data_IF_822958496852
#
_entry.id   IF_822958496852
#
_cell.length_a   1.000
_cell.length_b   1.000
_cell.length_c   1.000
_cell.angle_alpha   90.00
_cell.angle_beta   90.00
_cell.angle_gamma   90.00
#
_symmetry.space_group_name_H-M   'P 1'
#
loop_
_entity.id
_entity.type
_entity.pdbx_description
1 polymer ?
#
# COMPACT_ATOMS: atom_id res chain seq x y z
N UNK A 1 -31.26 -14.65 48.43
CA UNK A 1 -30.90 -15.59 47.29
C UNK A 1 -31.17 -15.34 46.38
N UNK A 2 -31.09 -13.59 45.56
CA UNK A 2 -31.71 -12.77 44.22
C UNK A 2 -30.28 -12.19 43.82
N UNK A 3 -29.64 -11.61 44.15
CA UNK A 3 -28.85 -11.00 44.05
C UNK A 3 -27.72 -11.10 42.63
N UNK A 4 -27.43 -12.66 42.59
CA UNK A 4 -26.41 -13.36 42.19
C UNK A 4 -27.41 -14.15 40.85
N UNK A 5 -28.44 -14.02 40.66
CA UNK A 5 -28.89 -14.29 39.15
C UNK A 5 -29.54 -13.39 38.37
N UNK A 6 -29.32 -11.67 39.08
CA UNK A 6 -29.53 -10.49 37.80
C UNK A 6 -28.42 -9.97 37.13
N UNK A 7 -27.33 -10.40 37.60
CA UNK A 7 -26.09 -10.43 37.23
C UNK A 7 -25.26 -11.43 35.75
N UNK A 8 -26.12 -12.36 35.97
CA UNK A 8 -25.87 -13.19 35.30
C UNK A 8 -26.82 -12.95 33.45
N UNK A 9 -27.84 -12.73 34.31
CA UNK A 9 -28.27 -12.16 33.05
C UNK A 9 -28.35 -11.11 31.92
N UNK A 10 -27.87 -9.90 32.45
CA UNK A 10 -27.06 -8.69 32.15
C UNK A 10 -25.90 -8.84 31.48
N UNK A 11 -24.85 -10.15 31.68
CA UNK A 11 -23.83 -10.75 31.13
C UNK A 11 -24.14 -11.28 29.46
N UNK A 12 -24.91 -11.96 29.90
CA UNK A 12 -25.76 -13.29 28.77
C UNK A 12 -26.53 -12.15 28.00
N UNK A 13 -27.14 -10.72 28.05
CA UNK A 13 -27.67 -9.51 27.01
C UNK A 13 -26.83 -9.44 26.02
N UNK A 14 -25.39 -8.78 26.70
CA UNK A 14 -24.70 -8.18 25.77
C UNK A 14 -23.52 -9.17 24.61
N UNK A 15 -23.78 -10.45 25.38
CA UNK A 15 -22.76 -11.59 24.19
C UNK A 15 -23.47 -12.00 23.15
N UNK A 16 -25.46 -11.62 23.14
CA UNK A 16 -25.71 -11.79 21.89
C UNK A 16 -25.89 -10.88 21.19
N UNK A 17 -25.83 -9.68 21.55
CA UNK A 17 -25.82 -8.01 20.62
C UNK A 17 -24.46 -8.40 19.68
N UNK A 18 -23.30 -8.68 20.93
CA UNK A 18 -22.02 -8.58 19.67
C UNK A 18 -21.66 -9.69 19.18
N UNK A 19 -22.33 -11.19 19.09
CA UNK A 19 -22.18 -11.80 18.23
C UNK A 19 -23.36 -11.90 16.75
N UNK A 20 -24.64 -11.27 16.99
CA UNK A 20 -25.46 -10.28 16.19
C UNK A 20 -24.61 -9.69 15.18
N UNK A 21 -24.12 -8.69 16.15
CA UNK A 21 -23.43 -7.77 14.69
C UNK A 21 -21.79 -8.42 13.94
N UNK A 22 -21.69 -9.36 14.64
CA UNK A 22 -20.43 -9.92 14.14
C UNK A 22 -20.93 -10.65 12.62
N UNK A 23 -21.93 -11.37 12.97
CA UNK A 23 -23.00 -12.37 11.89
C UNK A 23 -23.25 -11.39 10.92
N UNK A 24 -23.89 -9.84 11.06
CA UNK A 24 -24.48 -9.09 10.32
C UNK A 24 -23.21 -8.82 9.34
N UNK A 25 -22.21 -8.21 9.93
CA UNK A 25 -20.79 -7.63 9.15
C UNK A 25 -20.66 -9.16 8.57
N UNK A 26 -20.46 -9.90 9.18
CA UNK A 26 -19.88 -11.53 8.07
C UNK A 26 -20.46 -11.96 6.89
N UNK A 27 -22.07 -11.53 7.31
CA UNK A 27 -23.17 -11.77 5.97
C UNK A 27 -22.76 -10.52 5.35
N UNK A 28 -22.73 -9.56 5.51
CA UNK A 28 -22.65 -8.17 4.37
C UNK A 28 -20.87 -8.26 4.08
N UNK A 29 -20.25 -9.12 4.36
CA UNK A 29 -18.47 -9.17 3.59
C UNK A 29 -17.90 -8.22 4.53
N UNK A 30 -18.40 -7.85 5.22
CA UNK A 30 -17.05 -6.75 6.25
C UNK A 30 -16.44 -7.52 7.22
N UNK A 31 -15.29 -8.10 6.54
CA UNK A 31 -15.08 -9.36 7.37
C UNK A 31 -13.36 -8.64 8.03
N UNK A 32 -13.14 -7.95 8.25
CA UNK A 32 -12.55 -7.05 9.13
C UNK A 32 -13.01 -6.71 10.26
N UNK A 33 -14.24 -5.98 10.20
CA UNK A 33 -15.10 -5.54 10.81
C UNK A 33 -15.96 -6.44 11.78
N UNK A 34 -16.19 -8.07 11.28
CA UNK A 34 -16.85 -9.03 12.28
C UNK A 34 -15.34 -9.56 12.92
N UNK A 35 -14.28 -9.14 12.68
CA UNK A 35 -13.01 -9.97 13.26
C UNK A 35 -12.90 -8.67 14.55
N UNK A 36 -12.64 -7.54 14.54
CA UNK A 36 -12.58 -6.18 15.27
C UNK A 36 -13.57 -6.51 16.30
N UNK A 37 -15.29 -7.08 16.06
CA UNK A 37 -16.56 -7.22 16.46
C UNK A 37 -15.99 -7.91 17.82
N UNK A 38 -15.88 -9.27 17.15
CA UNK A 38 -15.42 -10.33 18.08
C UNK A 38 -14.06 -10.09 18.89
N UNK A 39 -13.33 -9.40 18.59
CA UNK A 39 -11.74 -9.51 19.35
C UNK A 39 -12.03 -8.11 20.81
N UNK A 40 -13.37 -7.78 20.29
CA UNK A 40 -13.55 -6.08 21.09
C UNK A 40 -14.12 -6.74 22.47
N UNK A 41 -15.30 -7.46 22.26
CA UNK A 41 -16.74 -8.08 22.46
C UNK A 41 -15.32 -9.04 23.96
N UNK A 42 -14.31 -9.78 23.24
CA UNK A 42 -13.42 -11.16 24.22
C UNK A 42 -12.59 -10.08 25.10
N UNK A 43 -12.02 -9.13 24.22
CA UNK A 43 -11.24 -7.90 25.16
C UNK A 43 -11.59 -7.25 26.48
N UNK A 44 -12.86 -6.91 26.33
CA UNK A 44 -13.84 -5.97 26.94
C UNK A 44 -14.97 -7.02 28.06
N UNK A 45 -15.05 -8.48 27.52
CA UNK A 45 -15.40 -9.38 28.52
C UNK A 45 -13.98 -9.80 29.49
N UNK A 46 -13.00 -9.87 29.13
CA UNK A 46 -11.84 -10.67 29.55
C UNK A 46 -11.61 -12.07 30.15
N UNK A 47 -12.88 -12.92 29.89
CA UNK A 47 -13.01 -14.19 29.61
C UNK A 47 -14.02 -14.49 28.30
N UNK A 48 -13.67 -16.59 28.21
CA UNK A 48 -14.66 -16.62 26.98
C UNK A 48 -15.87 -16.44 27.06
N UNK A 49 -17.30 -16.38 26.40
CA UNK A 49 -18.29 -17.10 26.93
C UNK A 49 -18.68 -18.56 26.74
N UNK A 50 -20.05 -18.55 26.94
CA UNK A 50 -20.11 -19.89 26.82
C UNK A 50 -19.66 -20.95 25.35
N UNK A 51 -19.81 -21.98 25.44
CA UNK A 51 -19.15 -23.00 24.51
C UNK A 51 -19.48 -22.61 23.18
N UNK A 52 -21.18 -22.28 23.20
CA UNK A 52 -21.30 -22.37 21.52
C UNK A 52 -21.45 -21.02 21.57
N UNK A 53 -21.35 -19.90 22.12
CA UNK A 53 -20.78 -18.60 21.67
C UNK A 53 -19.50 -18.65 21.28
N UNK A 54 -18.64 -19.39 21.64
CA UNK A 54 -17.46 -19.33 21.72
C UNK A 54 -16.76 -19.94 20.15
N UNK A 55 -17.56 -20.88 19.86
CA UNK A 55 -17.71 -21.74 18.99
C UNK A 55 -18.10 -21.34 17.49
N UNK A 56 -19.15 -20.42 17.66
CA UNK A 56 -19.95 -19.17 16.54
C UNK A 56 -18.59 -18.52 16.37
N UNK A 57 -18.23 -17.82 17.45
CA UNK A 57 -17.19 -16.46 17.22
C UNK A 57 -15.76 -17.13 16.26
N UNK A 58 -15.50 -18.19 16.77
CA UNK A 58 -13.84 -18.52 16.69
C UNK A 58 -14.18 -19.35 14.96
N UNK A 59 -15.40 -19.86 14.41
CA UNK A 59 -15.75 -20.47 13.74
C UNK A 59 -15.66 -19.30 12.34
N UNK A 60 -16.15 -18.31 12.79
CA UNK A 60 -16.41 -16.51 11.71
C UNK A 60 -15.51 -16.67 11.26
N UNK A 61 -14.20 -16.25 12.52
CA UNK A 61 -12.71 -15.83 12.63
C UNK A 61 -11.75 -16.81 11.39
N UNK A 62 -12.03 -18.36 11.51
CA UNK A 62 -11.25 -19.68 10.92
C UNK A 62 -11.84 -18.97 9.55
N UNK A 63 -12.95 -18.99 8.91
CA UNK A 63 -13.92 -18.91 7.92
C UNK A 63 -13.61 -17.64 7.25
N UNK A 64 -12.77 -16.65 7.56
CA UNK A 64 -12.40 -16.00 7.04
C UNK A 64 -10.85 -15.39 6.50
N UNK A 65 -10.42 -16.40 7.60
CA UNK A 65 -8.99 -16.53 6.78
C UNK A 65 -9.00 -17.74 5.95
N UNK A 66 -9.60 -18.67 6.17
CA UNK A 66 -9.41 -19.82 4.90
C UNK A 66 -10.02 -18.93 3.56
N UNK A 67 -10.97 -18.26 3.48
CA UNK A 67 -11.68 -17.09 2.45
C UNK A 67 -10.26 -16.73 1.93
N UNK A 68 -9.42 -15.52 2.58
CA UNK A 68 -8.72 -14.99 2.37
C UNK A 68 -7.14 -16.32 1.71
N UNK A 69 -6.61 -17.03 2.53
CA UNK A 69 -5.96 -18.38 2.05
C UNK A 69 -6.65 -18.75 0.62
N UNK A 70 -7.85 -18.70 0.17
CA UNK A 70 -8.23 -19.47 -0.83
C UNK A 70 -8.09 -18.47 -2.10
N UNK A 71 -8.48 -17.27 -1.98
CA UNK A 71 -8.17 -15.75 -2.66
C UNK A 71 -6.63 -16.09 -2.88
N UNK A 72 -5.53 -16.24 -2.27
CA UNK A 72 -4.32 -16.75 -2.52
C UNK A 72 -4.35 -17.26 -3.31
N UNK A 73 -4.56 -18.99 -2.99
CA UNK A 73 -4.23 -20.18 -3.98
C UNK A 73 -4.81 -20.18 -5.22
N UNK A 74 -5.92 -19.37 -5.35
CA UNK A 74 -6.52 -19.47 -6.24
C UNK A 74 -6.83 -18.38 -7.66
N UNK A 75 -6.07 -17.41 -6.98
CA UNK A 75 -5.59 -16.15 -8.02
C UNK A 75 -4.92 -16.49 -8.81
N UNK A 76 -4.63 -16.03 -10.15
CA UNK A 76 -3.56 -16.43 -11.24
C UNK A 76 -2.29 -15.94 -10.82
N UNK A 77 -0.96 -16.39 -11.89
CA UNK A 77 0.37 -16.03 -11.15
C UNK A 77 0.39 -14.68 -11.54
N UNK A 78 -0.34 -13.68 -12.22
CA UNK A 78 -0.20 -12.28 -12.10
C UNK A 78 -1.38 -11.50 -11.46
N UNK A 79 -1.95 -11.65 -10.98
CA UNK A 79 -3.08 -11.11 -9.88
C UNK A 79 -2.56 -10.82 -8.96
N UNK A 80 -0.96 -10.45 -8.64
CA UNK A 80 -0.60 -9.72 -7.33
C UNK A 80 -1.50 -9.22 -6.60
N UNK A 81 -3.04 -7.88 -7.24
CA UNK A 81 -3.55 -7.50 -6.68
C UNK A 81 -4.52 -8.25 -5.72
N UNK A 82 -4.98 -9.49 -6.19
CA UNK A 82 -5.53 -10.07 -5.03
C UNK A 82 -4.71 -10.81 -4.00
N UNK A 83 -3.86 -11.38 -4.14
CA UNK A 83 -2.79 -11.97 -3.39
C UNK A 83 -2.27 -10.91 -2.38
N UNK A 84 -1.99 -9.60 -2.64
CA UNK A 84 -1.32 -8.50 -1.78
C UNK A 84 -2.59 -8.18 -1.00
N UNK A 85 -3.99 -8.01 -1.58
CA UNK A 85 -4.96 -7.54 -0.40
C UNK A 85 -5.53 -8.65 0.48
N UNK A 86 -5.12 -9.98 -0.04
CA UNK A 86 -5.60 -10.87 0.67
C UNK A 86 -4.50 -11.21 2.21
N UNK A 87 -3.06 -11.21 1.60
CA UNK A 87 -2.09 -11.06 2.78
C UNK A 87 -2.11 -10.00 3.56
N UNK A 88 -2.65 -8.84 3.30
CA UNK A 88 -2.55 -7.19 3.85
C UNK A 88 -3.80 -7.36 4.77
N UNK A 89 -4.97 -8.26 4.57
CA UNK A 89 -6.13 -8.25 5.63
C UNK A 89 -5.69 -9.55 6.26
N UNK A 90 -5.01 -10.37 6.34
CA UNK A 90 -4.60 -11.76 7.45
C UNK A 90 -3.39 -11.16 8.14
N UNK A 91 -2.66 -10.35 7.60
CA UNK A 91 -1.73 -9.02 8.43
C UNK A 91 -2.46 -8.30 9.22
N UNK A 92 -3.86 -7.62 8.86
CA UNK A 92 -4.70 -7.15 9.80
C UNK A 92 -5.49 -7.49 11.03
N UNK A 93 -5.83 -8.96 10.53
CA UNK A 93 -6.41 -9.95 11.87
C UNK A 93 -5.09 -10.32 12.54
N UNK A 94 -3.75 -10.91 12.08
CA UNK A 94 -2.93 -11.74 12.78
C UNK A 94 -2.45 -10.50 13.59
N UNK A 95 -2.55 -8.80 13.27
CA UNK A 95 -2.26 -8.00 14.58
C UNK A 95 -3.13 -7.34 15.39
N UNK A 96 -4.31 -7.39 14.99
CA UNK A 96 -5.34 -7.32 15.96
C UNK A 96 -5.61 -8.45 17.02
N UNK A 97 -5.52 -9.43 16.44
CA UNK A 97 -5.26 -10.97 17.06
C UNK A 97 -4.28 -11.19 18.04
N UNK A 98 -3.34 -10.39 17.87
CA UNK A 98 -1.74 -10.94 18.33
C UNK A 98 -2.17 -10.84 20.34
N UNK A 99 -1.46 -11.97 20.65
CA UNK A 99 -0.84 -11.83 22.51
C UNK A 99 -2.29 -11.91 23.31
N UNK A 100 -3.15 -12.49 23.09
CA UNK A 100 -4.69 -12.72 23.49
C UNK A 100 -4.54 -13.26 24.18
N UNK A 101 -5.57 -13.39 25.48
CA UNK A 101 -5.73 -14.42 26.22
C UNK A 101 -6.70 -15.70 25.64
N UNK A 102 -6.85 -15.52 24.72
CA UNK A 102 -7.92 -16.54 23.64
C UNK A 102 -7.05 -17.37 22.55
N UNK A 103 -5.59 -17.14 22.60
CA UNK A 103 -4.56 -17.55 21.31
C UNK A 103 -5.04 -19.18 20.71
N UNK A 104 -5.06 -19.79 21.95
CA UNK A 104 -5.54 -21.20 21.22
C UNK A 104 -6.38 -21.36 21.04
N UNK A 105 -7.27 -20.52 20.98
CA UNK A 105 -8.50 -20.71 20.36
C UNK A 105 -8.33 -20.13 18.61
N UNK A 106 -7.59 -19.47 18.18
CA UNK A 106 -7.08 -18.73 17.28
C UNK A 106 -5.89 -19.20 16.47
N UNK A 107 -4.96 -20.11 17.30
CA UNK A 107 -3.95 -20.83 16.50
C UNK A 107 -3.87 -21.38 15.09
N UNK A 108 -4.71 -21.81 14.49
CA UNK A 108 -5.10 -21.86 12.48
C UNK A 108 -4.72 -20.52 11.79
N UNK A 109 -4.78 -19.38 12.64
CA UNK A 109 -4.20 -18.18 12.27
C UNK A 109 -2.71 -17.75 12.82
N UNK A 110 -2.50 -17.78 14.33
CA UNK A 110 -1.74 -17.16 14.96
C UNK A 110 -0.32 -18.07 14.87
N UNK A 111 -0.69 -19.36 14.87
CA UNK A 111 0.30 -20.74 14.74
C UNK A 111 0.76 -20.61 13.26
N UNK A 112 -0.18 -20.49 12.41
CA UNK A 112 0.49 -20.48 11.11
C UNK A 112 1.20 -19.31 10.23
N UNK A 113 0.87 -18.34 11.07
CA UNK A 113 1.16 -16.80 10.36
C UNK A 113 2.23 -16.62 11.52
N UNK A 114 3.09 -15.84 11.11
CA UNK A 114 4.16 -14.71 12.07
C UNK A 114 3.42 -13.12 11.25
N UNK A 115 3.91 -11.65 11.74
CA UNK A 115 3.41 -11.14 11.20
C UNK A 115 4.86 -10.59 10.37
N UNK A 116 6.16 -10.99 11.14
CA UNK A 116 7.47 -10.65 9.57
C UNK A 116 6.80 -11.96 8.51
N UNK A 117 6.70 -12.73 8.82
CA UNK A 117 6.00 -13.70 7.38
C UNK A 117 4.98 -13.58 6.51
N UNK A 118 4.09 -12.32 7.12
CA UNK A 118 2.89 -11.66 6.24
C UNK A 118 3.63 -10.48 5.35
N UNK A 119 4.13 -9.78 6.54
CA UNK A 119 4.93 -8.74 6.08
C UNK A 119 6.06 -9.21 4.67
N UNK A 120 6.97 -10.31 4.98
CA UNK A 120 7.83 -11.19 3.77
C UNK A 120 6.55 -10.99 2.32
N UNK A 121 5.46 -11.78 2.88
CA UNK A 121 4.66 -12.17 1.84
C UNK A 121 4.42 -11.46 0.76
N UNK A 122 3.90 -9.88 1.74
CA UNK A 122 3.43 -8.70 0.51
C UNK A 122 4.43 -8.15 -0.20
N UNK A 123 5.24 -7.98 0.30
CA UNK A 123 6.93 -7.72 0.27
C UNK A 123 7.40 -8.27 -1.42
N UNK A 124 6.59 -9.91 -1.46
CA UNK A 124 7.66 -10.47 -2.07
C UNK A 124 6.14 -10.33 -3.48
N UNK A 125 5.21 -10.13 -3.20
CA UNK A 125 3.86 -9.74 -4.17
C UNK A 125 4.22 -9.19 -5.30
N UNK A 126 4.60 -7.68 -4.59
CA UNK A 126 4.96 -6.32 -5.00
C UNK A 126 6.29 -6.54 -5.82
N UNK A 127 7.51 -7.16 -5.16
CA UNK A 127 8.30 -7.39 -5.76
C UNK A 127 8.03 -7.83 -7.41
N UNK A 128 7.59 -9.56 -7.47
CA UNK A 128 7.23 -10.00 -8.57
C UNK A 128 6.12 -9.25 -9.43
N UNK A 129 4.93 -8.55 -9.20
CA UNK A 129 4.58 -7.30 -9.79
C UNK A 129 5.36 -6.16 -10.47
N UNK A 130 6.49 -5.70 -9.64
CA UNK A 130 7.29 -4.67 -10.37
C UNK A 130 8.30 -5.68 -11.03
N UNK A 131 8.98 -7.04 -11.07
CA UNK A 131 9.66 -7.21 -12.11
C UNK A 131 8.34 -7.69 -13.46
N UNK A 132 6.95 -7.83 -13.50
CA UNK A 132 6.58 -8.69 -14.46
C UNK A 132 6.07 -7.21 -15.12
N UNK A 133 6.52 -5.96 -14.63
CA UNK A 133 6.38 -5.20 -15.68
C UNK A 133 7.08 -4.73 -16.48
N UNK A 134 6.79 -4.68 -18.02
CA UNK A 134 8.27 -4.49 -19.03
C UNK A 134 8.44 -2.98 -19.31
N UNK A 135 9.72 -2.73 -18.69
CA UNK A 135 10.16 -1.12 -19.09
C UNK A 135 10.45 -1.17 -20.82
N UNK A 136 9.30 0.21 -20.87
CA UNK A 136 9.02 0.61 -22.05
C UNK A 136 8.89 2.31 -21.65
N UNK A 137 9.54 3.55 -21.44
CA UNK A 137 9.43 4.71 -21.19
C UNK A 137 9.57 5.22 -19.94
N UNK A 138 9.42 6.52 -19.73
CA UNK A 138 9.01 6.93 -18.31
C UNK A 138 7.99 6.50 -17.63
N UNK A 139 7.19 6.25 -18.09
CA UNK A 139 5.49 5.70 -16.98
C UNK A 139 5.85 4.84 -16.55
N UNK A 140 6.59 3.40 -17.18
CA UNK A 140 6.38 2.14 -17.01
C UNK A 140 7.75 2.25 -15.69
N UNK A 141 8.61 2.79 -15.95
CA UNK A 141 9.65 3.21 -14.86
C UNK A 141 9.27 3.85 -13.78
N UNK A 142 8.85 4.64 -13.77
CA UNK A 142 7.83 4.67 -12.71
C UNK A 142 6.63 3.97 -11.75
N UNK A 143 6.01 3.07 -12.77
CA UNK A 143 4.94 2.05 -12.34
C UNK A 143 5.95 1.30 -11.50
N UNK A 144 7.17 0.65 -12.08
CA UNK A 144 8.10 -0.30 -11.36
C UNK A 144 8.55 0.22 -10.37
N UNK A 145 8.71 1.33 -10.25
CA UNK A 145 9.82 1.77 -9.22
C UNK A 145 8.50 2.17 -7.86
N UNK A 146 7.59 2.43 -8.46
CA UNK A 146 6.56 2.84 -7.39
C UNK A 146 5.99 1.00 -6.22
N UNK A 147 6.05 0.49 -7.60
CA UNK A 147 5.89 -1.37 -6.87
C UNK A 147 6.56 -2.21 -5.85
N UNK A 148 8.22 -1.37 -5.96
CA UNK A 148 9.12 -1.78 -5.23
C UNK A 148 9.13 -0.77 -4.36
N UNK A 149 8.86 0.22 -4.37
CA UNK A 149 8.55 1.31 -3.10
C UNK A 149 7.47 0.94 -2.10
N UNK A 150 6.49 0.29 -2.68
CA UNK A 150 5.73 -0.12 -1.37
C UNK A 150 5.99 -1.32 -1.00
N UNK A 151 6.64 -2.62 -1.45
CA UNK A 151 7.19 -3.89 -1.33
C UNK A 151 7.72 -3.68 0.16
N UNK A 152 8.66 -2.31 -0.21
CA UNK A 152 9.70 -2.10 1.03
C UNK A 152 9.34 -1.61 2.06
N UNK A 153 8.08 -1.20 1.77
CA UNK A 153 7.45 -0.63 3.13
C UNK A 153 6.52 -1.72 4.10
N UNK A 154 6.85 -2.81 3.63
CA UNK A 154 6.63 -3.94 4.59
C UNK A 154 7.71 -4.84 4.75
N UNK A 155 8.73 -5.09 4.09
CA UNK A 155 9.96 -5.84 4.41
C UNK A 155 11.03 -5.37 3.12
N UNK A 156 12.41 -5.64 3.99
CA UNK A 156 13.32 -5.84 2.87
C UNK A 156 13.60 -6.88 2.38
N UNK A 157 12.81 -7.27 0.88
CA UNK A 157 13.04 -8.54 0.49
C UNK A 157 13.82 -8.03 -0.89
N UNK A 158 14.73 -8.91 -0.53
CA UNK A 158 16.08 -9.28 -1.46
C UNK A 158 17.00 -7.60 -1.84
N UNK A 159 16.58 -7.21 -3.31
CA UNK A 159 17.07 -6.04 -4.22
C UNK A 159 16.03 -4.68 -4.05
N UNK A 160 15.10 -5.28 -3.86
CA UNK A 160 13.81 -4.28 -3.69
C UNK A 160 14.04 -2.71 -4.09
N UNK A 161 14.73 -2.26 -2.68
CA UNK A 161 15.50 -0.69 -2.76
C UNK A 161 16.29 -0.52 -4.06
N UNK A 162 17.68 -1.08 -4.00
CA UNK A 162 18.11 -0.85 -5.09
C UNK A 162 17.57 -0.71 -6.41
N UNK A 163 16.40 -1.70 -6.84
CA UNK A 163 15.62 -1.83 -7.73
C UNK A 163 14.98 -0.63 -8.13
N UNK A 164 14.32 -0.42 -6.43
CA UNK A 164 13.51 0.95 -7.09
C UNK A 164 14.28 2.11 -6.85
N UNK A 165 15.35 2.28 -6.59
CA UNK A 165 16.18 3.23 -6.46
C UNK A 165 16.81 3.49 -8.21
N UNK A 166 16.94 2.41 -8.93
CA UNK A 166 17.09 2.47 -10.31
C UNK A 166 16.29 2.61 -11.16
N UNK A 167 15.38 2.48 -10.53
CA UNK A 167 13.95 3.18 -11.58
C UNK A 167 13.22 4.24 -11.50
N UNK A 168 13.45 5.00 -10.70
CA UNK A 168 13.25 6.49 -10.05
C UNK A 168 14.21 6.94 -10.66
N UNK A 169 15.60 6.70 -10.18
CA UNK A 169 16.81 7.47 -11.30
C UNK A 169 16.68 7.67 -12.74
N UNK A 170 16.18 6.50 -13.36
CA UNK A 170 15.77 5.35 -14.87
C UNK A 170 14.45 6.92 -14.90
N UNK A 171 13.48 6.86 -14.65
CA UNK A 171 12.20 7.77 -15.02
C UNK A 171 12.83 9.08 -14.92
N UNK A 172 13.17 9.64 -13.84
CA UNK A 172 13.88 10.91 -13.56
C UNK A 172 15.03 11.57 -14.71
N UNK A 173 15.57 10.84 -15.17
CA UNK A 173 16.38 10.76 -16.65
C UNK A 173 15.78 11.27 -17.85
N UNK A 174 14.78 9.93 -17.90
CA UNK A 174 13.81 10.28 -19.36
C UNK A 174 12.96 11.24 -19.14
N UNK A 175 12.50 12.01 -17.98
CA UNK A 175 11.61 12.81 -17.98
C UNK A 175 12.33 13.79 -18.40
N UNK A 176 13.40 14.24 -17.65
CA UNK A 176 14.49 15.11 -17.57
C UNK A 176 14.83 15.33 -19.27
N UNK A 177 15.12 14.37 -20.04
CA UNK A 177 15.39 14.26 -21.83
C UNK A 177 14.33 14.66 -22.35
N UNK A 178 13.10 14.47 -21.93
CA UNK A 178 11.59 15.37 -22.46
C UNK A 178 12.22 16.57 -22.44
N UNK A 179 11.52 17.10 -21.03
CA UNK A 179 11.75 18.86 -21.07
C UNK A 179 13.00 18.86 -21.72
N UNK A 180 14.26 18.21 -21.43
CA UNK A 180 15.32 19.28 -22.55
C UNK A 180 15.24 19.33 -23.99
N UNK A 181 14.83 17.93 -24.88
CA UNK A 181 14.09 18.33 -26.03
C UNK A 181 13.55 19.51 -26.25
N UNK A 182 12.37 19.68 -25.33
CA UNK A 182 11.29 20.61 -25.58
C UNK A 182 11.92 22.02 -25.27
N UNK A 183 12.68 22.36 -24.27
CA UNK A 183 13.50 23.44 -24.47
C UNK A 183 14.45 23.81 -25.72
N UNK A 184 15.02 22.54 -26.35
CA UNK A 184 15.77 22.40 -27.22
C UNK A 184 14.96 23.28 -28.61
N UNK A 185 13.54 22.53 -28.50
CA UNK A 185 12.76 22.36 -30.05
C UNK A 185 11.94 24.34 -29.57
N UNK A 186 11.85 24.71 -28.57
CA UNK A 186 11.36 25.99 -28.36
C UNK A 186 12.62 27.17 -28.88
N UNK A 187 13.55 27.04 -28.46
CA UNK A 187 14.54 27.34 -28.50
C UNK A 187 15.10 27.74 -30.23
N UNK A 188 14.47 26.72 -30.98
CA UNK A 188 14.46 26.46 -32.40
C UNK A 188 13.40 27.78 -33.04
N UNK A 189 12.32 27.77 -32.10
CA UNK A 189 10.86 28.73 -32.78
C UNK A 189 11.15 29.98 -32.01
N UNK A 190 12.58 30.26 -31.86
CA UNK A 190 12.17 31.55 -30.95
C UNK A 190 11.88 31.53 -29.98
N UNK A 191 10.55 30.79 -28.98
CA UNK A 191 10.11 31.08 -27.88
C UNK A 191 10.88 30.53 -26.46
N UNK A 192 11.46 31.55 -26.35
CA UNK A 192 12.37 31.96 -25.02
C UNK A 192 11.60 31.48 -23.83
N UNK A 193 10.54 32.05 -24.01
CA UNK A 193 9.36 31.73 -22.35
C UNK A 193 9.47 29.98 -22.01
N UNK A 194 8.63 29.86 -23.08
CA UNK A 194 8.90 28.34 -23.29
C UNK A 194 10.09 27.41 -22.87
N UNK A 195 11.07 28.05 -24.01
CA UNK A 195 12.64 27.32 -23.87
C UNK A 195 13.38 26.97 -22.12
N UNK A 196 13.15 28.60 -21.43
CA UNK A 196 13.37 28.42 -19.92
C UNK A 196 12.61 27.97 -19.09
N UNK A 197 11.32 27.61 -19.24
CA UNK A 197 10.52 26.81 -18.39
C UNK A 197 10.89 25.37 -18.64
N UNK A 198 11.50 25.21 -19.83
CA UNK A 198 11.54 23.35 -20.35
C UNK A 198 13.14 23.14 -19.82
N UNK A 199 13.82 24.01 -19.44
CA UNK A 199 14.96 23.94 -18.60
C UNK A 199 14.99 23.42 -17.91
N UNK A 200 14.14 24.69 -16.81
CA UNK A 200 14.34 24.73 -15.51
C UNK A 200 13.63 23.24 -15.39
N UNK A 201 12.33 22.81 -15.92
CA UNK A 201 11.83 21.43 -14.87
C UNK A 201 12.70 20.71 -15.71
N UNK A 202 13.57 20.29 -16.56
CA UNK A 202 14.67 19.19 -16.94
C UNK A 202 15.54 18.99 -15.30
N UNK A 203 16.28 20.47 -15.13
CA UNK A 203 16.79 20.58 -14.25
C UNK A 203 16.27 20.00 -12.66
N UNK A 204 15.18 20.36 -12.52
CA UNK A 204 14.05 20.28 -11.30
C UNK A 204 13.39 17.93 -11.37
N UNK A 205 13.44 17.76 -12.71
CA UNK A 205 12.97 16.70 -12.57
C UNK A 205 14.26 15.67 -12.31
N UNK A 206 15.16 16.34 -12.58
CA UNK A 206 16.80 15.49 -11.62
C UNK A 206 17.07 15.72 -10.78
N UNK A 207 16.92 16.59 -9.78
CA UNK A 207 17.22 17.26 -9.01
C UNK A 207 17.98 16.08 -7.51
N UNK A 208 17.73 15.46 -7.40
CA UNK A 208 17.40 14.66 -6.41
C UNK A 208 19.20 13.65 -6.97
N UNK A 209 19.59 13.62 -8.46
CA UNK A 209 20.38 12.86 -8.80
C UNK A 209 21.82 13.59 -9.23
N UNK A 210 21.40 14.97 -8.87
CA UNK A 210 22.15 16.27 -9.43
C UNK A 210 21.90 16.83 -10.78
N UNK A 211 23.11 17.40 -11.53
CA UNK A 211 22.31 18.56 -12.71
C UNK A 211 22.11 17.92 -14.00
N UNK A 212 21.38 18.46 -14.55
CA UNK A 212 20.66 17.64 -15.92
C UNK A 212 21.38 18.53 -17.28
N UNK A 213 22.69 17.67 -17.91
CA UNK A 213 23.14 18.55 -18.76
C UNK A 213 23.53 19.56 -18.20
N UNK A 214 23.47 20.76 -19.05
CA UNK A 214 23.72 22.44 -18.41
C UNK A 214 22.16 22.75 -18.89
N UNK A 215 21.02 22.36 -17.95
CA UNK A 215 19.95 22.61 -18.30
C UNK A 215 19.41 23.87 -17.52
N UNK A 216 20.27 24.23 -16.18
CA UNK A 216 20.11 25.36 -15.42
C UNK A 216 20.36 26.25 -15.70
N UNK A 217 21.92 26.42 -16.67
CA UNK A 217 22.74 27.11 -17.57
C UNK A 217 21.68 28.26 -18.95
N UNK A 218 20.78 27.01 -19.39
CA UNK A 218 20.47 27.01 -20.65
C UNK A 218 18.76 27.77 -20.00
N UNK A 219 18.29 27.37 -19.03
CA UNK A 219 17.02 28.00 -18.13
C UNK A 219 17.27 29.63 -18.45
N UNK A 220 18.48 30.23 -17.38
CA UNK A 220 19.03 31.12 -17.06
C UNK A 220 19.12 31.65 -18.65
N UNK A 221 19.75 31.40 -19.71
CA UNK A 221 20.07 31.92 -20.45
C UNK A 221 19.09 32.55 -21.30
N UNK A 222 17.93 31.41 -21.72
CA UNK A 222 16.78 32.43 -22.03
C UNK A 222 15.72 33.00 -21.43
N UNK A 223 15.64 32.82 -20.21
CA UNK A 223 14.61 33.64 -19.51
C UNK A 223 15.46 35.20 -19.90
N UNK A 224 16.57 35.26 -19.89
CA UNK A 224 17.09 36.78 -20.22
C UNK A 224 16.82 37.16 -21.87
N UNK A 225 16.86 36.44 -22.48
CA UNK A 225 16.89 36.49 -23.47
C UNK A 225 15.24 36.78 -23.93
N UNK A 226 14.34 36.45 -23.45
CA UNK A 226 13.12 36.15 -23.61
C UNK A 226 12.75 38.51 -23.08
N UNK A 227 13.25 38.11 -21.81
CA UNK A 227 12.69 39.60 -21.26
C UNK A 227 13.95 40.89 -22.15
N UNK A 228 14.81 40.35 -23.11
CA UNK A 228 15.39 41.45 -24.01
C UNK A 228 14.63 41.68 -25.14
N UNK A 229 13.28 40.50 -25.68
CA UNK A 229 12.45 40.50 -26.77
C UNK A 229 11.44 41.15 -26.55
N UNK A 230 11.26 41.02 -25.24
CA UNK A 230 9.63 41.85 -24.92
C UNK A 230 10.11 43.05 -24.87
N UNK A 231 11.36 43.36 -24.81
CA UNK A 231 11.76 45.51 -24.26
C UNK A 231 11.42 45.64 -25.92
N UNK A 232 11.63 45.19 -26.63
CA UNK A 232 12.47 45.17 -27.95
C UNK A 232 11.00 45.59 -28.77
N UNK A 233 9.95 44.47 -28.46
CA UNK A 233 8.60 44.59 -28.64
C UNK A 233 7.46 45.54 -28.47
N UNK A 234 8.05 46.35 -27.56
CA UNK A 234 7.45 47.87 -26.94
C UNK A 234 7.79 49.15 -27.12
N UNK A 235 8.88 48.90 -27.78
CA UNK A 235 9.30 50.20 -28.44
C UNK A 235 8.90 50.71 -30.12
#
# INVERSE_FOLDING_TARGET
MYRLSFFILIISLLSGCAIQQAENAYKSGNYQETVSIIADYLDKKGTLPNESDSESMFSMVNNIVIRYENKIATASDGDYGTKISAYDNLLSMRKRLNNRFYDNHIRFLTGKYSIEQLNKNIAEQYYLKGKSIKPSGKDSHLAIAKAFSSGAEYYDYQDIKQLRDSHYKKYATLNADDFYQRGLAAVKTQDYASAATAFFSAEEAYRQYGSYKNSSSLAVKYDKQDKKTVIRSTL
#
